data_IF_296408209639
#
_entry.id   IF_296408209639
#
_cell.length_a   1.000
_cell.length_b   1.000
_cell.length_c   1.000
_cell.angle_alpha   90.00
_cell.angle_beta   90.00
_cell.angle_gamma   90.00
#
_symmetry.space_group_name_H-M   'P 1'
#
loop_
_entity.id
_entity.type
_entity.pdbx_description
1 polymer ?
#
# COMPACT_ATOMS: atom_id res chain seq x y z
N UNK A 1 -6.71 0.97 18.65
CA UNK A 1 -5.81 0.23 17.59
C UNK A 1 -6.63 -1.00 16.45
N UNK A 2 -8.13 -1.70 17.17
CA UNK A 2 -8.49 -2.12 15.89
C UNK A 2 -9.52 -1.63 14.94
N UNK A 3 -9.66 -0.28 14.88
CA UNK A 3 -10.36 0.43 14.14
C UNK A 3 -9.46 0.58 12.46
N UNK A 4 -8.34 1.13 12.62
CA UNK A 4 -7.90 1.18 11.90
C UNK A 4 -7.33 0.18 10.67
N UNK A 5 -7.21 -1.02 11.17
CA UNK A 5 -7.26 -2.45 10.02
C UNK A 5 -8.19 -2.39 9.26
N UNK A 6 -9.39 -2.10 9.28
CA UNK A 6 -10.39 -2.19 8.39
C UNK A 6 -10.64 -0.76 7.25
N UNK A 7 -9.27 0.06 7.44
CA UNK A 7 -9.52 0.80 6.05
C UNK A 7 -8.31 0.12 5.16
N UNK A 8 -8.29 0.55 4.37
CA UNK A 8 -8.07 -0.43 3.02
C UNK A 8 -6.35 0.04 3.12
N UNK A 9 -6.07 0.84 3.14
CA UNK A 9 -4.90 2.20 2.96
C UNK A 9 -4.88 3.24 4.02
N UNK A 10 -3.93 3.82 3.93
CA UNK A 10 -3.76 4.54 4.71
C UNK A 10 -2.77 5.76 4.06
N UNK A 11 -2.91 7.26 3.46
CA UNK A 11 -2.59 8.40 2.75
C UNK A 11 -2.14 9.03 3.65
N UNK A 12 -0.51 9.68 3.75
CA UNK A 12 -0.61 10.71 4.49
C UNK A 12 -0.31 11.56 3.26
N UNK A 13 -1.07 12.83 3.77
CA UNK A 13 -0.64 14.21 2.76
C UNK A 13 -0.39 15.29 3.64
N UNK A 14 0.75 15.44 2.83
CA UNK A 14 1.34 16.68 4.04
C UNK A 14 0.78 18.19 3.23
N UNK A 15 1.15 19.01 3.81
CA UNK A 15 0.71 20.34 3.71
C UNK A 15 1.24 21.32 1.90
N UNK A 16 0.35 21.19 0.88
CA UNK A 16 1.04 21.76 -0.32
C UNK A 16 1.99 22.97 0.20
N UNK A 17 2.99 23.13 -0.75
CA UNK A 17 3.42 24.11 -1.39
C UNK A 17 3.53 25.27 -1.19
N UNK A 18 4.01 26.35 -0.98
CA UNK A 18 3.34 28.08 -1.11
C UNK A 18 2.57 28.27 -2.92
N UNK A 19 2.96 27.68 -3.61
CA UNK A 19 2.65 27.61 -5.45
C UNK A 19 1.61 27.14 -5.02
N UNK A 20 1.25 25.39 -4.72
CA UNK A 20 0.12 25.35 -4.71
C UNK A 20 -0.86 25.67 -4.18
N UNK A 21 -0.55 25.71 -2.61
CA UNK A 21 -1.81 26.51 -1.89
C UNK A 21 -2.29 27.98 -2.46
N UNK A 22 -1.42 28.98 -3.20
CA UNK A 22 -1.87 30.12 -4.01
C UNK A 22 -2.85 29.63 -4.97
N UNK A 23 -2.59 28.55 -5.85
CA UNK A 23 -3.18 28.13 -6.99
C UNK A 23 -4.47 27.42 -6.22
N UNK A 24 -4.92 26.86 -5.37
CA UNK A 24 -6.01 26.42 -4.25
C UNK A 24 -6.83 27.41 -4.01
N UNK A 25 -6.09 28.58 -3.79
CA UNK A 25 -6.63 29.89 -2.65
C UNK A 25 -7.60 30.09 -4.02
N UNK A 26 -6.83 30.65 -5.37
CA UNK A 26 -7.35 31.20 -6.40
C UNK A 26 -8.81 30.68 -7.05
N UNK A 27 -8.28 29.35 -7.39
CA UNK A 27 -9.67 28.49 -8.17
C UNK A 27 -10.14 28.21 -7.04
N UNK A 28 -10.43 28.55 -5.46
CA UNK A 28 -11.53 28.02 -4.81
C UNK A 28 -12.37 29.06 -4.54
N UNK A 29 -11.94 30.33 -4.04
CA UNK A 29 -12.25 31.92 -4.05
C UNK A 29 -13.02 33.05 -5.44
N UNK A 30 -12.91 32.29 -6.31
CA UNK A 30 -13.53 33.15 -7.22
C UNK A 30 -15.49 32.81 -7.51
N UNK A 31 -15.36 33.11 -8.67
CA UNK A 31 -17.08 33.05 -8.46
C UNK A 31 -16.88 32.19 -10.09
N UNK A 32 -16.31 31.44 -10.29
CA UNK A 32 -16.52 30.45 -10.90
C UNK A 32 -16.82 29.37 -10.48
N UNK A 33 -18.02 28.08 -10.89
CA UNK A 33 -17.98 26.84 -10.69
C UNK A 33 -17.72 25.91 -11.63
N UNK A 34 -17.07 25.15 -11.48
CA UNK A 34 -16.21 24.13 -12.17
C UNK A 34 -17.50 23.22 -12.22
N UNK A 35 -18.22 22.74 -13.39
CA UNK A 35 -19.07 21.58 -13.82
C UNK A 35 -18.33 20.15 -13.67
N UNK A 36 -18.60 19.52 -12.78
CA UNK A 36 -18.58 17.99 -13.18
C UNK A 36 -18.83 17.23 -13.86
N UNK A 37 -18.44 16.31 -14.68
CA UNK A 37 -19.21 15.70 -16.15
C UNK A 37 -19.18 14.62 -15.41
N UNK A 38 -20.07 13.43 -15.58
CA UNK A 38 -20.44 11.61 -15.63
C UNK A 38 -19.00 11.50 -16.47
N UNK A 39 -18.47 10.76 -15.94
CA UNK A 39 -17.46 9.55 -16.56
C UNK A 39 -17.98 8.14 -16.58
N UNK A 40 -18.49 7.66 -15.27
CA UNK A 40 -18.91 7.03 -15.44
C UNK A 40 -20.39 6.72 -14.49
N UNK A 41 -21.16 5.51 -15.27
CA UNK A 41 -22.38 5.40 -14.33
C UNK A 41 -22.36 4.28 -13.24
N UNK A 42 -23.57 4.32 -12.34
CA UNK A 42 -23.35 3.65 -10.96
C UNK A 42 -22.92 1.83 -11.50
N UNK A 43 -23.69 1.66 -12.94
CA UNK A 43 -23.48 0.32 -13.56
C UNK A 43 -21.99 0.06 -13.84
N UNK A 44 -21.86 0.83 -14.36
CA UNK A 44 -19.93 1.26 -15.03
C UNK A 44 -19.16 0.87 -13.69
N UNK A 45 -19.28 1.41 -12.25
CA UNK A 45 -18.59 1.23 -11.36
C UNK A 45 -18.41 0.29 -10.20
N UNK A 46 -19.56 -0.65 -10.64
CA UNK A 46 -19.63 -2.05 -9.83
C UNK A 46 -19.16 -3.13 -10.72
N UNK A 47 -19.01 -3.03 -12.42
CA UNK A 47 -18.46 -3.49 -13.41
C UNK A 47 -17.07 -3.14 -12.83
N UNK A 48 -16.21 -2.08 -12.90
CA UNK A 48 -14.81 -2.31 -12.65
C UNK A 48 -14.04 -2.78 -11.22
N UNK A 49 -15.36 -2.21 -10.15
CA UNK A 49 -15.27 -3.16 -8.84
C UNK A 49 -15.32 -4.90 -9.25
N UNK A 50 -16.38 -5.39 -9.77
CA UNK A 50 -16.15 -6.52 -10.19
C UNK A 50 -14.99 -7.52 -11.13
N UNK A 51 -14.59 -6.58 -12.04
CA UNK A 51 -13.80 -6.53 -13.06
C UNK A 51 -12.26 -6.87 -12.08
N UNK A 52 -11.77 -6.32 -11.03
CA UNK A 52 -10.60 -5.99 -10.13
C UNK A 52 -10.76 -7.18 -9.56
N UNK A 53 -12.13 -7.59 -9.28
CA UNK A 53 -11.88 -9.18 -8.19
C UNK A 53 -11.82 -9.94 -9.07
N UNK A 54 -11.87 -10.24 -10.82
CA UNK A 54 -12.02 -11.73 -11.70
C UNK A 54 -10.62 -11.51 -11.68
N UNK A 55 -9.38 -10.39 -11.93
CA UNK A 55 -8.14 -9.89 -12.71
C UNK A 55 -7.48 -11.06 -12.20
N UNK A 56 -6.90 -12.17 -12.93
CA UNK A 56 -5.70 -12.75 -12.34
C UNK A 56 -4.40 -12.75 -11.61
N UNK A 57 -4.56 -13.34 -10.94
CA UNK A 57 -2.88 -13.12 -10.13
C UNK A 57 -1.50 -14.57 -10.40
N UNK A 58 -1.10 -14.03 -10.48
CA UNK A 58 0.24 -15.46 -10.63
C UNK A 58 0.91 -15.32 -8.91
N UNK A 59 0.71 -16.83 -9.30
CA UNK A 59 1.94 -17.33 -8.24
C UNK A 59 2.99 -16.61 -7.33
N UNK A 60 3.54 -16.20 -8.15
CA UNK A 60 4.72 -15.03 -7.44
C UNK A 60 4.26 -13.95 -7.08
N UNK A 61 3.33 -13.35 -7.36
CA UNK A 61 2.66 -12.22 -6.69
C UNK A 61 2.03 -12.65 -5.36
N UNK A 62 1.51 -13.52 -5.46
CA UNK A 62 0.56 -14.27 -4.22
C UNK A 62 1.53 -14.30 -3.23
N UNK A 63 3.11 -15.26 -3.65
CA UNK A 63 4.35 -15.53 -2.62
C UNK A 63 4.77 -14.15 -2.08
N UNK A 64 4.72 -13.20 -3.02
CA UNK A 64 5.73 -11.85 -2.70
C UNK A 64 4.78 -11.28 -1.86
N UNK A 65 3.45 -11.54 -1.46
CA UNK A 65 2.88 -10.69 -1.02
C UNK A 65 2.74 -11.27 0.50
N UNK A 66 2.89 -12.76 0.73
CA UNK A 66 2.90 -13.79 1.67
C UNK A 66 4.04 -13.46 2.31
N UNK A 67 5.52 -13.53 1.24
CA UNK A 67 6.28 -13.25 1.91
C UNK A 67 6.59 -11.62 2.66
N UNK A 68 6.00 -10.73 2.00
CA UNK A 68 6.43 -9.28 3.00
C UNK A 68 5.81 -9.38 3.60
N UNK A 69 4.20 -10.04 3.90
CA UNK A 69 3.40 -9.86 5.45
C UNK A 69 3.89 -10.65 6.74
N UNK A 70 4.65 -11.77 6.37
CA UNK A 70 5.22 -12.79 7.42
C UNK A 70 6.45 -12.19 7.66
N UNK A 71 6.95 -11.24 6.64
CA UNK A 71 8.34 -10.91 7.35
C UNK A 71 8.36 -9.79 7.93
N UNK A 72 6.96 -9.08 8.11
CA UNK A 72 6.68 -8.09 9.05
C UNK A 72 6.38 -8.44 10.65
N UNK A 73 6.15 -9.32 10.75
CA UNK A 73 5.99 -10.01 12.08
C UNK A 73 6.44 -10.59 13.16
N UNK A 74 7.01 -10.13 13.56
CA UNK A 74 8.02 -10.30 14.89
C UNK A 74 8.04 -11.71 15.77
N UNK A 75 9.04 -12.47 16.18
CA UNK A 75 8.81 -13.76 17.10
C UNK A 75 8.37 -14.64 15.75
N UNK A 76 8.00 -14.36 14.41
CA UNK A 76 8.28 -16.04 14.08
C UNK A 76 8.94 -16.42 12.67
N UNK A 77 9.33 -17.15 12.53
CA UNK A 77 10.72 -18.09 11.88
C UNK A 77 10.87 -17.07 10.71
N UNK A 78 9.70 -16.88 9.84
CA UNK A 78 9.33 -15.83 8.65
C UNK A 78 10.25 -14.75 8.98
N UNK A 79 9.84 -14.05 10.32
CA UNK A 79 10.33 -12.93 10.23
C UNK A 79 11.54 -12.86 9.37
N UNK A 80 11.37 -11.01 8.94
CA UNK A 80 13.29 -10.61 8.88
C UNK A 80 14.23 -10.37 9.52
N UNK A 81 15.20 -11.01 9.42
CA UNK A 81 16.62 -11.01 10.26
C UNK A 81 16.97 -9.86 10.40
N UNK A 82 16.70 -8.74 9.51
CA UNK A 82 17.33 -7.48 9.73
C UNK A 82 16.29 -6.95 10.41
N UNK A 83 14.97 -6.58 10.43
CA UNK A 83 13.86 -6.20 11.74
C UNK A 83 14.69 -6.46 13.26
N UNK A 84 15.41 -7.45 13.71
CA UNK A 84 15.65 -8.21 14.70
C UNK A 84 14.16 -7.57 15.73
N UNK A 85 14.73 -6.46 17.02
CA UNK A 85 13.54 -6.10 17.58
C UNK A 85 12.43 -4.82 16.99
N UNK A 86 12.86 -4.74 16.27
CA UNK A 86 12.20 -3.09 15.66
C UNK A 86 10.40 -3.18 15.51
N UNK A 87 10.09 -4.34 15.83
CA UNK A 87 8.61 -4.22 15.27
C UNK A 87 8.19 -4.90 17.14
N UNK A 88 6.88 -3.87 17.57
CA UNK A 88 6.37 -4.50 18.32
C UNK A 88 5.10 -5.38 18.40
N UNK A 89 4.45 -4.81 16.83
CA UNK A 89 3.72 -6.19 16.39
C UNK A 89 3.13 -5.62 14.78
N UNK A 90 2.87 -6.83 14.36
CA UNK A 90 2.98 -7.08 12.49
C UNK A 90 1.37 -6.79 11.98
N UNK A 91 1.27 -7.44 10.74
CA UNK A 91 0.56 -6.97 9.91
C UNK A 91 -0.13 -8.83 9.92
N UNK A 92 -1.75 -8.50 9.95
CA UNK A 92 -2.86 -9.87 10.00
C UNK A 92 -2.90 -10.37 8.58
N UNK A 93 -3.93 -11.03 8.52
CA UNK A 93 -4.07 -11.89 7.21
C UNK A 93 -5.15 -10.46 6.30
N UNK A 94 -5.71 -9.37 6.59
CA UNK A 94 -6.34 -8.55 6.21
C UNK A 94 -5.55 -7.59 5.30
N UNK A 95 -3.96 -7.19 5.73
CA UNK A 95 -2.84 -6.84 4.76
C UNK A 95 -2.81 -7.50 3.74
N UNK A 96 -2.47 -8.89 3.80
CA UNK A 96 -2.05 -9.17 2.34
C UNK A 96 -3.70 -9.46 2.02
N UNK A 97 -4.73 -9.44 1.99
CA UNK A 97 -6.39 -9.19 1.63
C UNK A 97 -6.07 -7.77 1.01
N UNK A 98 -6.01 -7.08 1.57
CA UNK A 98 -5.71 -5.52 1.11
C UNK A 98 -4.85 -5.62 0.03
N UNK A 99 -3.62 -5.85 0.16
CA UNK A 99 -2.14 -5.61 -0.78
C UNK A 99 -3.19 -6.61 -2.06
N UNK A 100 -3.62 -7.67 -1.91
CA UNK A 100 -4.19 -8.41 -3.02
C UNK A 100 -5.36 -7.85 -3.72
N UNK A 101 -6.29 -7.11 -3.32
CA UNK A 101 -6.90 -5.97 -3.53
C UNK A 101 -6.18 -5.10 -4.89
N UNK A 102 -5.56 -4.25 -3.41
CA UNK A 102 -4.99 -3.05 -4.41
C UNK A 102 -3.89 -3.49 -5.54
N UNK A 103 -3.08 -4.54 -5.41
CA UNK A 103 -2.45 -4.85 -6.53
C UNK A 103 -3.21 -5.00 -7.98
N UNK A 104 -3.90 -5.74 -7.90
CA UNK A 104 -5.06 -5.86 -8.96
C UNK A 104 -5.69 -4.74 -9.43
N UNK A 105 -5.78 -3.89 -8.94
CA UNK A 105 -6.88 -2.06 -8.99
C UNK A 105 -5.39 -1.45 -9.54
N UNK A 106 -3.95 -1.21 -9.01
CA UNK A 106 -3.00 -0.91 -9.63
C UNK A 106 -2.32 -0.93 -10.91
N UNK A 107 -2.43 -2.42 -10.88
CA UNK A 107 -2.31 -3.22 -12.89
C UNK A 107 -2.85 -2.51 -13.54
N UNK A 108 -4.46 -2.74 -13.20
CA UNK A 108 -5.79 -2.41 -14.57
C UNK A 108 -6.05 -0.81 -14.59
N UNK A 109 -5.40 0.60 -13.91
CA UNK A 109 -5.18 1.65 -13.88
C UNK A 109 -3.86 1.92 -14.71
N UNK A 110 -2.71 0.96 -14.68
CA UNK A 110 -1.92 1.16 -15.75
C UNK A 110 -2.12 0.74 -17.23
N UNK A 111 -3.37 -0.03 -17.21
CA UNK A 111 -3.25 -1.00 -18.35
C UNK A 111 -3.26 -2.40 -19.16
N UNK A 112 -2.52 -2.79 -17.75
CA UNK A 112 -2.16 -4.29 -16.92
C UNK A 112 -3.12 -5.28 -16.92
N UNK A 113 -3.24 -6.40 -17.59
CA UNK A 113 -4.11 -7.44 -17.22
C UNK A 113 -3.93 -8.19 -16.06
N UNK A 114 -2.78 -8.06 -15.82
CA UNK A 114 -1.92 -8.58 -14.43
C UNK A 114 -1.24 -8.32 -13.56
N UNK A 115 -0.95 -7.99 -11.97
CA UNK A 115 -0.31 -7.77 -11.57
C UNK A 115 1.17 -7.40 -11.32
N UNK A 116 2.16 -6.93 -10.96
CA UNK A 116 3.81 -7.66 -10.84
C UNK A 116 4.24 -7.55 -8.97
N UNK A 117 5.38 -7.79 -9.09
CA UNK A 117 5.99 -7.70 -7.69
C UNK A 117 6.11 -5.77 -7.40
N UNK A 118 6.22 -5.21 -8.48
CA UNK A 118 6.31 -3.83 -8.56
C UNK A 118 5.28 -3.53 -7.62
N UNK A 119 3.81 -4.03 -8.20
CA UNK A 119 2.86 -3.59 -7.16
C UNK A 119 2.86 -3.68 -6.15
N UNK A 120 3.10 -4.94 -6.06
CA UNK A 120 3.49 -5.36 -3.93
C UNK A 120 4.41 -4.06 -3.83
N UNK A 121 5.48 -3.83 -3.89
CA UNK A 121 6.32 -2.59 -3.52
C UNK A 121 5.65 -1.57 -3.60
N UNK A 122 4.93 -1.30 -4.48
CA UNK A 122 4.60 0.35 -4.57
C UNK A 122 3.69 0.22 -3.35
N UNK A 123 2.50 -0.39 -2.93
CA UNK A 123 1.83 -0.47 -2.01
C UNK A 123 1.79 -0.78 -1.01
N UNK A 124 3.36 -1.54 -0.81
CA UNK A 124 3.52 -2.22 0.30
C UNK A 124 3.04 -1.32 1.67
N UNK A 125 3.68 0.16 1.72
CA UNK A 125 4.15 1.28 2.70
C UNK A 125 2.34 1.89 2.88
N UNK A 126 1.84 1.92 1.85
CA UNK A 126 0.08 2.67 2.22
C UNK A 126 -0.69 1.56 2.34
N UNK A 127 -0.69 0.12 2.46
CA UNK A 127 -1.40 -0.86 3.43
C UNK A 127 -0.99 -0.90 4.02
N UNK A 128 0.43 -1.35 4.62
CA UNK A 128 1.16 -1.95 5.81
C UNK A 128 1.46 -0.34 6.94
N UNK A 129 1.66 0.81 6.78
CA UNK A 129 1.96 1.93 7.97
C UNK A 129 0.56 1.84 8.87
N UNK A 130 -0.06 1.61 8.83
CA UNK A 130 -1.37 1.11 9.94
C UNK A 130 -1.59 0.09 10.20
N UNK A 131 -0.74 -1.13 9.99
CA UNK A 131 -1.02 -2.74 10.35
C UNK A 131 0.45 -3.05 11.04
N UNK A 132 1.10 -2.19 11.70
CA UNK A 132 1.85 -3.11 12.07
C UNK A 132 2.64 -1.39 13.06
N UNK A 133 3.30 -1.94 14.24
CA UNK A 133 4.08 -0.60 14.78
C UNK A 133 5.35 -0.97 15.35
N UNK A 134 6.40 0.19 15.53
CA UNK A 134 7.75 -0.34 15.56
C UNK A 134 7.64 -0.33 17.68
N UNK A 135 8.48 -1.48 17.77
CA UNK A 135 8.89 -0.99 19.50
C UNK A 135 9.87 0.44 19.77
N UNK A 136 9.35 0.49 21.31
CA UNK A 136 9.92 1.74 21.65
C UNK A 136 11.46 1.67 21.62
N UNK A 137 12.21 1.01 21.21
CA UNK A 137 13.78 1.05 21.45
C UNK A 137 14.36 1.06 20.37
N UNK A 138 13.12 0.77 18.51
CA UNK A 138 13.05 0.85 17.33
C UNK A 138 12.98 2.64 17.33
N UNK A 139 11.82 3.28 18.16
CA UNK A 139 11.78 4.67 17.72
C UNK A 139 12.51 5.61 18.62
N UNK A 140 13.32 4.79 19.68
CA UNK A 140 14.02 5.68 20.42
C UNK A 140 15.57 5.71 19.34
N UNK A 141 15.70 4.43 18.67
CA UNK A 141 17.04 5.15 17.40
C UNK A 141 16.67 5.52 16.31
N UNK A 142 15.28 6.22 16.10
CA UNK A 142 14.77 7.26 15.33
C UNK A 142 14.71 6.76 13.93
N UNK A 143 14.29 5.04 14.36
CA UNK A 143 13.74 4.18 13.41
C UNK A 143 12.45 4.87 12.60
N UNK A 144 12.14 4.85 11.22
CA UNK A 144 10.55 5.23 10.69
C UNK A 144 9.87 4.23 10.08
N UNK A 145 8.84 4.13 10.34
CA UNK A 145 8.19 2.50 9.85
C UNK A 145 7.73 2.12 8.62
N UNK A 146 7.96 3.90 8.00
CA UNK A 146 7.58 3.69 6.87
C UNK A 146 9.37 2.94 6.13
N UNK A 147 10.28 3.68 6.58
CA UNK A 147 11.63 3.02 5.92
C UNK A 147 11.54 1.63 6.40
N UNK A 148 11.38 1.43 7.35
CA UNK A 148 11.00 -0.43 7.66
C UNK A 148 10.33 -0.94 7.21
N UNK A 149 9.09 -0.70 6.11
CA UNK A 149 8.20 -1.21 5.05
C UNK A 149 8.63 -0.95 4.00
N UNK A 150 9.61 -0.14 3.45
CA UNK A 150 10.39 0.10 2.61
C UNK A 150 11.37 -1.07 2.10
N UNK A 151 12.58 -0.83 3.40
CA UNK A 151 13.24 -1.90 3.13
C UNK A 151 12.92 -3.14 2.95
N UNK A 152 12.08 -3.89 3.77
CA UNK A 152 11.34 -5.21 3.93
C UNK A 152 10.65 -5.18 2.10
N UNK A 153 10.15 -4.63 1.43
CA UNK A 153 9.27 -4.55 0.43
C UNK A 153 10.13 -4.50 -0.82
N UNK A 154 11.42 -3.86 -1.06
CA UNK A 154 12.26 -3.79 -1.72
C UNK A 154 13.04 -5.13 -1.73
N UNK A 155 12.97 -5.92 -0.92
CA UNK A 155 14.10 -7.03 -0.60
C UNK A 155 13.43 -7.80 -1.18
N UNK A 156 11.92 -8.03 -0.17
CA UNK A 156 11.04 -9.41 -1.01
C UNK A 156 10.84 -9.29 -2.67
N UNK A 157 10.62 -7.95 -3.32
CA UNK A 157 10.93 -7.88 -4.82
C UNK A 157 11.98 -8.17 -5.34
N UNK A 158 12.94 -7.77 -4.66
CA UNK A 158 14.30 -7.88 -5.45
C UNK A 158 14.95 -9.37 -5.42
N UNK A 159 14.80 -9.96 -4.48
CA UNK A 159 15.15 -11.59 -4.38
C UNK A 159 14.38 -12.04 -5.59
N UNK A 160 13.19 -12.00 -5.85
CA UNK A 160 11.90 -12.83 -6.65
C UNK A 160 12.96 -12.33 -8.52
N UNK A 161 13.21 -11.59 -8.82
CA UNK A 161 13.65 -10.55 -10.09
C UNK A 161 14.98 -11.53 -10.10
N UNK A 162 15.96 -11.83 -9.21
CA UNK A 162 16.94 -12.94 -9.40
C UNK A 162 16.14 -14.52 -9.34
N UNK A 163 15.68 -14.57 -9.02
CA UNK A 163 14.98 -16.20 -9.01
C UNK A 163 14.07 -15.94 -10.22
N UNK A 164 13.73 -15.37 -11.19
CA UNK A 164 13.34 -15.78 -12.31
C UNK A 164 13.60 -15.32 -13.30
#
# INVERSE_FOLDING_TARGET
EAQLDRFLVQIDVDYPDLATERAILMATTGTEDARSHEVFTAADLLAAQTLIRRMPVGDSVVNTILHLVRACRPGTPESDSSLGDSLAWGPGPRAAQALMLAVRARALLQGRLAPSAEDVAALARPVLVHRMALSFAARARGESLGGVIDRVAGRVTGTMEAAA
#
